data_IF_761206912950
#
_entry.id   IF_761206912950
#
_cell.length_a   1.000
_cell.length_b   1.000
_cell.length_c   1.000
_cell.angle_alpha   90.00
_cell.angle_beta   90.00
_cell.angle_gamma   90.00
#
_symmetry.space_group_name_H-M   'P 1'
#
loop_
_entity.id
_entity.type
_entity.pdbx_description
1 polymer ?
#
# COMPACT_ATOMS: atom_id res chain seq x y z
N UNK A 1 71.58 42.51 43.02
CA UNK A 1 70.77 43.92 42.44
C UNK A 1 69.75 43.84 42.21
N UNK A 2 68.38 44.22 42.46
CA UNK A 2 67.05 44.66 42.08
C UNK A 2 66.82 44.50 40.51
N UNK A 3 66.19 44.05 40.11
CA UNK A 3 65.27 45.27 39.01
C UNK A 3 63.45 44.52 38.81
N UNK A 4 62.37 44.87 39.61
CA UNK A 4 61.08 44.38 39.32
C UNK A 4 60.59 44.27 37.80
N UNK A 5 59.62 43.38 37.69
CA UNK A 5 58.76 43.36 36.90
C UNK A 5 58.96 44.43 35.49
N UNK A 6 58.13 44.28 34.41
CA UNK A 6 57.27 44.27 33.18
C UNK A 6 56.53 43.12 32.93
N UNK A 7 55.27 43.28 33.28
CA UNK A 7 54.26 42.37 32.34
C UNK A 7 54.20 42.70 30.78
N UNK A 8 54.46 41.64 29.89
CA UNK A 8 53.93 40.96 28.96
C UNK A 8 53.89 39.55 28.16
N UNK A 9 52.51 38.88 28.40
CA UNK A 9 52.26 38.10 27.81
C UNK A 9 51.95 38.22 26.03
N UNK A 10 52.92 37.82 25.29
CA UNK A 10 52.03 37.72 23.87
C UNK A 10 50.54 37.23 24.07
N UNK A 11 49.38 38.28 24.08
CA UNK A 11 48.10 37.85 23.52
C UNK A 11 48.39 37.26 22.23
N UNK A 12 47.95 36.16 22.00
CA UNK A 12 47.36 35.56 20.80
C UNK A 12 46.83 34.00 20.89
N UNK A 13 46.09 33.47 21.66
CA UNK A 13 45.41 32.69 21.79
C UNK A 13 43.95 32.74 21.26
N UNK A 14 43.90 32.23 19.96
CA UNK A 14 42.31 32.29 19.36
C UNK A 14 41.65 32.45 20.36
N UNK A 15 40.78 33.35 20.75
CA UNK A 15 39.37 33.62 21.18
C UNK A 15 38.56 33.44 19.80
N UNK A 16 38.19 31.75 19.50
CA UNK A 16 36.79 31.99 18.90
C UNK A 16 36.08 32.61 19.68
N UNK A 17 34.90 33.38 18.77
CA UNK A 17 34.10 33.89 19.17
C UNK A 17 32.93 33.22 19.96
N UNK A 18 32.19 33.34 20.82
CA UNK A 18 31.27 32.47 21.52
C UNK A 18 30.08 32.30 19.93
N UNK A 19 29.92 33.14 19.10
CA UNK A 19 28.98 32.85 18.40
C UNK A 19 29.33 31.46 17.10
N UNK A 20 30.58 31.54 16.59
CA UNK A 20 31.02 30.69 15.97
C UNK A 20 31.16 29.35 16.73
N UNK A 21 31.21 29.04 18.11
CA UNK A 21 31.17 28.00 18.77
C UNK A 21 30.10 26.82 18.20
N UNK A 22 28.90 28.43 18.77
CA UNK A 22 27.59 28.18 18.39
C UNK A 22 26.89 27.50 17.73
N UNK A 23 27.09 27.90 16.56
CA UNK A 23 27.09 27.60 14.82
C UNK A 23 27.70 26.28 14.75
N UNK A 24 28.98 26.05 15.06
CA UNK A 24 29.58 24.77 14.90
C UNK A 24 28.97 23.65 15.33
N UNK A 25 28.20 23.73 16.28
CA UNK A 25 27.65 22.87 17.33
C UNK A 25 26.18 22.64 16.96
N UNK A 26 25.47 22.92 16.18
CA UNK A 26 24.09 23.53 15.61
C UNK A 26 24.43 22.53 13.91
N UNK A 27 25.74 22.65 13.29
CA UNK A 27 26.08 22.28 12.53
C UNK A 27 26.59 20.86 12.79
N UNK A 28 27.11 20.25 13.83
CA UNK A 28 27.58 19.19 14.21
C UNK A 28 26.13 18.64 14.86
N UNK A 29 24.63 19.17 15.20
CA UNK A 29 24.16 18.39 15.71
C UNK A 29 23.25 18.17 14.20
N UNK A 30 22.69 18.74 13.27
CA UNK A 30 22.13 18.52 11.77
C UNK A 30 23.60 17.86 11.18
N UNK A 31 24.32 17.19 11.38
CA UNK A 31 25.35 16.13 10.96
C UNK A 31 25.29 14.75 11.26
N UNK A 32 25.14 14.75 12.45
CA UNK A 32 24.53 13.90 13.34
C UNK A 32 22.66 13.33 13.29
N UNK A 33 21.90 14.38 13.12
CA UNK A 33 20.93 13.94 12.47
C UNK A 33 20.68 13.64 11.43
N UNK A 34 21.24 13.83 10.96
CA UNK A 34 21.52 13.50 8.77
C UNK A 34 22.34 11.98 9.10
N UNK A 35 23.21 11.65 9.87
CA UNK A 35 24.19 10.52 10.00
C UNK A 35 22.96 9.53 10.25
N UNK A 36 21.97 9.40 11.61
CA UNK A 36 20.89 8.83 11.66
C UNK A 36 19.72 8.23 11.10
N UNK A 37 19.23 9.33 10.35
CA UNK A 37 18.62 9.31 9.44
C UNK A 37 19.63 8.18 8.13
N UNK A 38 20.34 8.49 7.41
CA UNK A 38 21.37 7.82 6.81
C UNK A 38 21.78 5.93 6.98
N UNK A 39 21.55 6.00 8.41
CA UNK A 39 21.95 4.37 9.17
C UNK A 39 20.62 3.74 9.02
N UNK A 40 19.38 4.62 9.45
CA UNK A 40 18.20 4.16 9.93
C UNK A 40 17.88 3.75 8.05
N UNK A 41 18.17 5.01 7.38
CA UNK A 41 17.48 4.32 5.36
C UNK A 41 18.90 3.35 4.63
N UNK A 42 19.41 2.29 5.73
CA UNK A 42 20.58 1.35 5.45
C UNK A 42 20.14 0.80 6.22
N UNK A 43 19.80 0.51 7.13
CA UNK A 43 19.13 -0.36 8.05
C UNK A 43 17.71 -0.96 7.74
N UNK A 44 17.11 0.08 6.87
CA UNK A 44 15.91 -0.28 6.22
C UNK A 44 15.55 -0.82 4.75
N UNK A 45 16.82 -0.54 4.17
CA UNK A 45 16.84 -1.36 3.04
C UNK A 45 17.60 -2.45 2.60
N UNK A 46 18.30 -2.82 3.99
CA UNK A 46 19.04 -4.08 4.48
C UNK A 46 17.70 -5.26 4.58
N UNK A 47 16.81 -4.66 5.68
CA UNK A 47 15.62 -5.17 5.94
C UNK A 47 14.98 -5.69 4.60
N UNK A 48 14.74 -4.94 3.63
CA UNK A 48 13.89 -4.82 2.29
C UNK A 48 14.68 -5.94 1.51
N UNK A 49 15.80 -6.32 1.42
CA UNK A 49 16.34 -6.80 0.80
C UNK A 49 16.52 -8.14 0.89
N UNK A 50 16.31 -8.51 2.63
CA UNK A 50 15.62 -9.79 3.34
C UNK A 50 14.65 -9.97 2.72
N UNK A 51 13.63 -9.45 3.00
CA UNK A 51 12.38 -10.00 2.96
C UNK A 51 12.13 -9.87 1.13
N UNK A 52 12.57 -9.45 0.37
CA UNK A 52 12.57 -10.16 -1.22
C UNK A 52 13.44 -11.00 -1.57
N UNK A 53 14.23 -11.64 -0.76
CA UNK A 53 15.39 -12.70 -0.78
C UNK A 53 14.42 -13.90 -0.64
N UNK A 54 13.78 -13.91 0.58
CA UNK A 54 12.72 -14.72 1.51
C UNK A 54 11.11 -14.98 0.35
N UNK A 55 11.62 -14.07 -0.05
CA UNK A 55 9.88 -13.76 -1.25
C UNK A 55 10.16 -14.53 -2.15
N UNK A 56 11.67 -14.73 -2.94
CA UNK A 56 11.82 -15.72 -3.61
C UNK A 56 12.13 -16.81 -3.37
N UNK A 57 12.78 -16.91 -2.33
CA UNK A 57 13.30 -18.51 -1.85
C UNK A 57 11.53 -18.98 -1.65
N UNK A 58 10.71 -18.45 -1.18
CA UNK A 58 9.30 -18.94 -1.37
C UNK A 58 8.78 -19.06 -2.49
N UNK A 59 8.90 -18.63 -3.51
CA UNK A 59 8.49 -18.79 -4.65
C UNK A 59 9.16 -19.99 -5.52
N UNK A 60 10.73 -20.28 -5.03
CA UNK A 60 11.15 -21.37 -5.68
C UNK A 60 10.88 -22.68 -5.47
N UNK A 61 10.49 -22.80 -3.69
CA UNK A 61 10.20 -24.05 -3.18
C UNK A 61 9.03 -24.04 -3.58
N UNK A 62 7.62 -23.55 -4.01
CA UNK A 62 6.34 -23.72 -4.71
C UNK A 62 6.11 -25.40 -5.70
N UNK A 63 5.50 -26.11 -4.86
CA UNK A 63 5.31 -27.19 -5.94
C UNK A 63 3.95 -27.47 -6.10
N UNK A 64 3.73 -26.40 -7.36
CA UNK A 64 2.21 -26.37 -7.84
C UNK A 64 1.59 -27.75 -8.09
N UNK A 65 0.21 -27.29 -8.07
CA UNK A 65 -1.00 -28.61 -7.70
C UNK A 65 -1.69 -28.35 -9.09
N UNK A 66 -2.48 -27.46 -9.40
CA UNK A 66 -2.87 -26.64 -10.78
C UNK A 66 -2.43 -27.00 -12.14
N UNK A 67 -2.69 -27.24 -13.22
CA UNK A 67 -2.35 -27.24 -14.38
C UNK A 67 -2.36 -25.94 -15.00
N UNK A 68 -2.96 -25.30 -14.14
CA UNK A 68 -1.81 -23.72 -14.48
C UNK A 68 -0.99 -23.21 -13.70
N UNK A 69 -0.53 -23.69 -12.34
CA UNK A 69 0.48 -23.54 -11.60
C UNK A 69 1.91 -23.90 -12.10
N UNK A 70 1.42 -25.59 -12.70
CA UNK A 70 2.45 -26.20 -13.58
C UNK A 70 2.68 -25.37 -14.98
N UNK A 71 1.76 -24.82 -15.57
CA UNK A 71 2.16 -24.28 -16.95
C UNK A 71 3.23 -22.84 -16.49
N UNK A 72 2.51 -22.20 -15.59
CA UNK A 72 3.13 -21.14 -15.02
C UNK A 72 4.53 -20.90 -14.46
N UNK A 73 4.79 -22.32 -14.04
CA UNK A 73 6.10 -22.97 -12.99
C UNK A 73 7.02 -23.27 -14.21
N UNK A 74 6.43 -23.71 -14.88
CA UNK A 74 7.10 -24.42 -16.55
C UNK A 74 8.21 -22.89 -17.42
N UNK A 75 7.03 -21.79 -16.97
CA UNK A 75 7.00 -20.68 -17.89
C UNK A 75 6.76 -20.51 -18.79
N UNK A 76 5.33 -21.11 -19.13
CA UNK A 76 4.52 -21.61 -20.63
C UNK A 76 3.96 -20.12 -20.91
N UNK A 77 3.14 -19.45 -19.47
CA UNK A 77 2.35 -18.42 -19.64
C UNK A 77 3.40 -17.81 -18.32
N UNK A 78 3.49 -16.47 -18.94
CA UNK A 78 4.26 -15.32 -18.90
C UNK A 78 3.57 -14.19 -18.39
N UNK A 79 1.90 -13.78 -19.38
CA UNK A 79 1.44 -12.59 -19.28
C UNK A 79 0.49 -13.03 -18.16
N UNK A 80 -0.10 -12.03 -17.17
CA UNK A 80 -1.03 -12.37 -16.20
C UNK A 80 -2.33 -11.58 -17.12
N UNK A 81 -2.56 -10.85 -18.00
CA UNK A 81 -3.32 -10.38 -18.94
C UNK A 81 -3.95 -11.68 -19.66
N UNK A 82 -3.52 -12.55 -19.97
CA UNK A 82 -3.67 -13.40 -20.82
C UNK A 82 -4.17 -14.24 -19.98
N UNK A 83 -4.50 -14.89 -18.99
CA UNK A 83 -4.91 -16.06 -17.83
C UNK A 83 -6.18 -14.93 -17.77
N UNK A 84 -6.14 -13.69 -17.27
CA UNK A 84 -7.52 -13.32 -16.83
C UNK A 84 -8.63 -12.84 -17.72
N UNK A 85 -8.33 -12.89 -19.00
CA UNK A 85 -8.66 -12.85 -20.65
C UNK A 85 -9.28 -13.98 -21.22
N UNK A 86 -8.53 -14.72 -21.11
CA UNK A 86 -9.27 -16.42 -20.78
C UNK A 86 -10.12 -17.08 -19.86
N UNK A 87 -10.30 -16.11 -18.54
CA UNK A 87 -11.27 -16.30 -17.93
C UNK A 87 -11.07 -17.51 -16.99
N UNK A 88 -9.40 -18.05 -16.80
CA UNK A 88 -9.14 -19.21 -16.06
C UNK A 88 -9.42 -19.10 -14.63
N UNK A 89 -9.64 -19.80 -13.48
CA UNK A 89 -9.78 -18.93 -12.33
C UNK A 89 -8.40 -19.29 -11.73
N UNK A 90 -7.82 -18.20 -11.55
CA UNK A 90 -6.28 -18.39 -9.96
C UNK A 90 -7.04 -19.08 -8.51
N UNK A 91 -6.54 -20.27 -8.47
CA UNK A 91 -6.44 -21.32 -7.20
C UNK A 91 -5.02 -21.05 -6.47
N UNK A 92 -4.17 -21.02 -6.73
CA UNK A 92 -2.62 -20.88 -6.65
C UNK A 92 -2.19 -18.87 -5.96
N UNK A 93 -1.86 -18.60 -4.80
CA UNK A 93 -1.69 -17.36 -4.84
C UNK A 93 -0.27 -17.05 -5.53
N UNK A 94 0.51 -18.06 -5.22
CA UNK A 94 2.10 -18.12 -5.71
C UNK A 94 2.48 -18.30 -7.39
N UNK A 95 1.39 -18.60 -8.03
CA UNK A 95 1.47 -17.96 -9.73
C UNK A 95 1.52 -16.72 -9.70
N UNK A 96 0.36 -15.63 -8.88
CA UNK A 96 0.56 -14.12 -8.70
C UNK A 96 2.02 -13.51 -8.43
N UNK A 97 2.13 -14.26 -7.45
CA UNK A 97 3.55 -14.14 -6.70
C UNK A 97 4.94 -13.85 -7.84
N UNK A 98 4.53 -15.32 -8.94
CA UNK A 98 5.67 -15.29 -9.78
C UNK A 98 5.52 -14.30 -10.96
N UNK A 99 4.11 -13.98 -11.28
CA UNK A 99 3.68 -13.12 -12.47
C UNK A 99 4.06 -11.75 -12.22
N UNK A 100 4.10 -11.11 -11.36
CA UNK A 100 3.69 -9.60 -10.79
C UNK A 100 4.64 -9.08 -9.58
N UNK A 101 5.37 -7.97 -9.62
CA UNK A 101 6.33 -7.34 -8.66
C UNK A 101 4.82 -6.72 -7.35
N UNK A 102 4.27 -7.34 -6.68
CA UNK A 102 3.36 -7.36 -6.06
C UNK A 102 3.55 -6.41 -4.59
N UNK A 103 3.18 -5.33 -4.58
CA UNK A 103 3.10 -4.45 -3.35
C UNK A 103 1.58 -4.89 -2.30
N UNK A 104 1.85 -4.87 -1.18
CA UNK A 104 0.44 -5.29 0.13
C UNK A 104 0.22 -4.08 0.93
N UNK A 105 -1.29 -3.49 0.71
CA UNK A 105 -1.30 -2.28 2.08
C UNK A 105 -2.41 -3.38 2.61
N UNK A 106 -3.27 -2.48 3.95
CA UNK A 106 -4.19 -3.12 4.95
C UNK A 106 -5.08 -2.31 4.99
N UNK A 107 -6.43 -2.41 4.34
CA UNK A 107 -7.60 -2.02 4.68
C UNK A 107 -7.81 -1.45 6.18
N UNK A 108 -8.25 -0.23 7.00
CA UNK A 108 -8.44 -0.18 8.19
C UNK A 108 -9.58 -0.32 8.45
N UNK A 109 -10.38 -1.73 8.92
CA UNK A 109 -11.29 -2.02 8.86
C UNK A 109 -12.21 -2.65 10.33
N UNK A 110 -11.40 -1.77 11.59
CA UNK A 110 -11.35 -2.09 12.96
C UNK A 110 -11.39 -0.84 13.20
N UNK A 111 -11.92 -0.68 14.66
CA UNK A 111 -12.21 0.76 15.36
C UNK A 111 -11.86 0.09 16.73
N UNK A 112 -10.41 0.93 17.60
CA UNK A 112 -10.16 0.28 18.70
C UNK A 112 -11.44 1.67 19.60
N UNK A 113 -12.33 1.51 20.87
CA UNK A 113 -12.50 2.51 21.29
C UNK A 113 -11.61 2.90 22.21
N UNK A 114 -11.78 4.29 22.40
CA UNK A 114 -11.21 5.39 22.89
C UNK A 114 -11.91 5.74 23.98
N UNK A 115 -11.09 6.14 25.31
CA UNK A 115 -11.84 6.72 26.52
C UNK A 115 -13.37 6.88 26.28
N UNK A 116 -13.05 7.95 25.37
CA UNK A 116 -14.49 9.12 25.13
C UNK A 116 -15.40 8.68 24.04
N UNK A 117 -15.53 7.52 23.59
CA UNK A 117 -15.90 6.83 22.37
C UNK A 117 -15.59 7.03 21.35
N UNK A 118 -15.00 8.51 20.97
CA UNK A 118 -13.96 8.61 20.17
C UNK A 118 -13.14 7.54 19.60
N UNK A 119 -12.57 6.82 18.45
CA UNK A 119 -12.23 5.80 18.28
C UNK A 119 -10.88 5.48 16.86
N UNK A 120 -9.70 5.02 17.36
CA UNK A 120 -9.00 5.31 15.94
C UNK A 120 -9.31 3.86 15.19
N UNK A 121 -9.50 3.91 14.29
CA UNK A 121 -9.21 3.17 13.05
C UNK A 121 -7.83 2.19 13.02
N UNK A 122 -8.07 0.92 13.15
CA UNK A 122 -7.09 0.02 13.24
C UNK A 122 -7.40 -1.54 11.59
N UNK A 123 -6.29 -1.49 11.73
CA UNK A 123 -6.31 -3.03 10.15
C UNK A 123 -7.12 -4.43 10.85
N UNK A 124 -7.44 -4.53 11.65
CA UNK A 124 -7.91 -5.70 12.57
C UNK A 124 -8.83 -5.49 13.12
N UNK A 125 -10.12 -6.20 12.75
CA UNK A 125 -11.61 -5.74 13.33
C UNK A 125 -11.47 -6.89 13.68
N UNK A 126 -11.93 -6.93 15.18
CA UNK A 126 -12.30 -7.91 16.57
C UNK A 126 -13.82 -8.50 16.39
N UNK A 127 -14.21 -9.68 16.05
CA UNK A 127 -15.74 -10.05 16.34
C UNK A 127 -15.56 -11.07 17.34
N UNK A 128 -16.46 -11.31 18.37
CA UNK A 128 -16.69 -12.30 19.08
C UNK A 128 -17.84 -13.12 19.14
N UNK A 129 -18.35 -14.33 19.09
CA UNK A 129 -19.63 -14.92 19.22
C UNK A 129 -19.38 -15.64 20.74
N UNK A 130 -20.95 -15.38 21.05
CA UNK A 130 -21.08 -15.55 22.45
C UNK A 130 -21.39 -17.17 22.51
N UNK A 131 -20.81 -17.70 23.38
CA UNK A 131 -21.18 -19.40 23.54
C UNK A 131 -21.16 -20.17 25.55
N UNK A 132 -21.84 -20.45 25.55
CA UNK A 132 -21.98 -20.99 26.72
C UNK A 132 -20.26 -20.88 27.97
N UNK A 133 -19.86 -21.47 27.25
CA UNK A 133 -18.17 -21.37 27.59
C UNK A 133 -17.64 -20.48 27.30
N UNK A 134 -18.34 -19.42 27.10
CA UNK A 134 -17.63 -18.00 27.37
C UNK A 134 -17.48 -17.24 25.98
N UNK A 135 -16.76 -16.17 25.69
CA UNK A 135 -16.90 -15.10 24.48
C UNK A 135 -16.02 -15.63 23.57
N UNK A 136 -15.55 -15.87 21.93
CA UNK A 136 -14.74 -16.90 21.13
C UNK A 136 -14.53 -15.78 20.85
N UNK A 137 -13.59 -15.39 20.47
CA UNK A 137 -13.06 -14.06 19.83
C UNK A 137 -12.40 -14.69 18.41
N UNK A 138 -12.60 -13.30 17.35
CA UNK A 138 -11.89 -13.57 16.28
C UNK A 138 -11.71 -12.69 15.67
N UNK A 139 -10.88 -12.06 15.22
CA UNK A 139 -10.10 -11.22 14.00
C UNK A 139 -10.05 -11.36 12.53
N UNK A 140 -10.63 -10.04 12.29
CA UNK A 140 -10.72 -10.03 10.73
C UNK A 140 -9.66 -9.09 9.96
N UNK A 141 -9.00 -9.33 8.86
CA UNK A 141 -8.55 -8.28 8.46
C UNK A 141 -8.87 -8.02 6.40
N UNK A 142 -8.22 -7.16 6.59
CA UNK A 142 -8.85 -6.82 4.51
C UNK A 142 -7.32 -6.33 4.13
N UNK A 143 -7.33 -6.63 2.97
CA UNK A 143 -5.98 -6.20 2.59
C UNK A 143 -6.14 -6.20 0.62
N UNK A 144 -4.94 -5.30 0.23
CA UNK A 144 -5.32 -5.08 -0.85
C UNK A 144 -3.68 -5.35 -1.36
N UNK A 145 -3.87 -5.94 -2.59
CA UNK A 145 -2.38 -6.39 -3.49
C UNK A 145 -2.70 -5.58 -4.51
N UNK A 146 -1.52 -5.22 -5.14
CA UNK A 146 -1.32 -4.44 -6.65
C UNK A 146 0.23 -4.17 -7.24
N UNK A 147 0.38 -4.11 -8.15
CA UNK A 147 1.66 -3.72 -8.95
C UNK A 147 2.08 -2.70 -9.01
N UNK A 148 0.60 -1.28 -9.18
CA UNK A 148 0.38 0.24 -9.52
C UNK A 148 0.30 -0.09 -10.95
N UNK A 149 0.40 -0.83 -11.73
CA UNK A 149 0.25 -1.27 -13.20
C UNK A 149 -0.76 -1.26 -13.83
N UNK A 150 -2.12 -1.62 -13.06
CA UNK A 150 -3.53 -2.03 -13.39
C UNK A 150 -3.83 -3.28 -12.94
N UNK A 151 -3.37 -3.97 -12.36
CA UNK A 151 -3.67 -4.82 -11.41
C UNK A 151 -3.89 -4.62 -10.11
N UNK A 152 -5.03 -5.06 -9.58
CA UNK A 152 -5.32 -5.13 -8.02
C UNK A 152 -6.11 -6.27 -7.84
N UNK A 153 -6.04 -6.28 -6.48
CA UNK A 153 -6.80 -7.63 -5.87
C UNK A 153 -7.35 -7.06 -4.57
N UNK A 154 -8.41 -7.35 -3.92
CA UNK A 154 -8.84 -7.59 -2.68
C UNK A 154 -9.34 -8.70 -1.80
N UNK A 155 -8.61 -8.52 -0.99
CA UNK A 155 -9.23 -10.08 0.02
C UNK A 155 -9.34 -9.62 1.64
N UNK A 156 -10.23 -10.79 2.16
CA UNK A 156 -10.55 -10.52 2.90
C UNK A 156 -10.01 -11.86 4.13
N UNK A 157 -9.86 -11.52 5.17
CA UNK A 157 -9.28 -12.96 5.87
C UNK A 157 -9.77 -12.64 7.31
N UNK A 158 -10.30 -14.21 8.16
CA UNK A 158 -10.66 -14.47 9.53
C UNK A 158 -9.88 -15.59 9.60
N UNK A 159 -9.29 -15.22 11.23
CA UNK A 159 -8.99 -16.01 11.75
C UNK A 159 -9.05 -16.17 13.48
N UNK A 160 -8.86 -16.42 14.53
CA UNK A 160 -8.44 -16.57 16.12
C UNK A 160 -7.12 -15.52 16.40
N UNK A 161 -6.25 -15.18 15.37
CA UNK A 161 -5.09 -14.67 15.81
C UNK A 161 -5.38 -13.77 14.46
N UNK A 162 -4.78 -12.57 14.62
CA UNK A 162 -4.56 -11.06 13.48
C UNK A 162 -3.31 -11.35 12.86
N UNK A 163 -2.24 -12.20 12.89
CA UNK A 163 -1.23 -12.34 12.16
C UNK A 163 -2.52 -13.71 10.63
N UNK A 164 -2.17 -15.08 10.99
CA UNK A 164 -3.13 -15.75 10.34
C UNK A 164 -4.37 -15.31 9.84
N UNK A 165 -5.22 -14.02 10.47
CA UNK A 165 -5.91 -13.24 9.57
C UNK A 165 -5.53 -12.73 8.54
N UNK A 166 -3.84 -11.71 8.81
CA UNK A 166 -3.20 -10.94 7.61
C UNK A 166 -3.26 -11.82 6.80
N UNK A 167 -2.67 -13.19 6.69
CA UNK A 167 -1.95 -13.94 5.65
C UNK A 167 -2.59 -14.45 4.88
N UNK A 168 -4.44 -14.89 5.54
CA UNK A 168 -5.36 -14.97 4.64
C UNK A 168 -5.97 -13.76 4.02
N UNK A 169 -5.95 -12.94 4.21
CA UNK A 169 -6.35 -11.46 3.29
C UNK A 169 -5.36 -11.41 1.91
N UNK A 170 -4.20 -11.31 2.66
CA UNK A 170 -3.32 -11.12 1.52
C UNK A 170 -3.15 -12.56 0.18
N UNK A 171 -3.67 -13.71 1.19
CA UNK A 171 -3.44 -14.66 0.02
C UNK A 171 -4.82 -14.56 -1.13
N UNK A 172 -6.18 -14.41 -0.24
CA UNK A 172 -7.22 -14.06 -0.90
C UNK A 172 -6.97 -12.50 -2.13
N UNK A 173 -6.32 -12.04 -1.32
CA UNK A 173 -6.16 -11.13 -2.09
C UNK A 173 -5.73 -11.38 -3.67
N UNK A 174 -4.22 -11.63 -3.24
CA UNK A 174 -4.10 -12.32 -4.64
C UNK A 174 -4.71 -13.47 -5.53
N UNK A 175 -5.84 -14.04 -5.09
CA UNK A 175 -6.34 -14.98 -5.88
C UNK A 175 -7.16 -14.32 -6.27
N UNK A 176 -7.75 -12.78 -6.17
CA UNK A 176 -8.82 -11.97 -6.25
C UNK A 176 -8.23 -11.17 -7.49
N UNK A 177 -7.17 -11.25 -7.70
CA UNK A 177 -6.42 -10.31 -8.86
C UNK A 177 -7.16 -9.74 -9.73
N UNK A 178 -7.45 -8.69 -10.38
CA UNK A 178 -8.29 -7.73 -10.99
C UNK A 178 -7.58 -7.03 -12.19
N UNK A 179 -7.67 -7.01 -13.61
CA UNK A 179 -7.21 -6.24 -14.53
C UNK A 179 -8.01 -5.21 -14.26
N UNK A 180 -7.44 -3.63 -14.42
CA UNK A 180 -8.17 -2.26 -14.19
C UNK A 180 -7.56 -1.77 -15.60
N UNK A 181 -8.53 -1.41 -16.43
CA UNK A 181 -8.37 -0.28 -17.10
C UNK A 181 -7.92 0.76 -17.10
N UNK A 182 -7.03 1.20 -17.30
CA UNK A 182 -5.74 2.86 -16.90
C UNK A 182 -6.52 3.61 -18.20
N UNK A 183 -6.71 5.10 -18.34
CA UNK A 183 -6.47 5.63 -19.51
C UNK A 183 -6.60 6.78 -19.27
N UNK A 184 -6.94 7.99 -19.62
CA UNK A 184 -7.02 9.43 -20.14
C UNK A 184 -7.89 10.33 -19.69
N UNK A 185 -8.41 11.61 -18.92
CA UNK A 185 -8.84 12.52 -18.85
C UNK A 185 -9.84 12.83 -19.86
N UNK A 186 -9.61 12.79 -21.65
CA UNK A 186 -9.83 12.86 -22.18
C UNK A 186 -9.81 11.98 -23.36
N UNK A 187 -10.38 11.52 -24.74
CA UNK A 187 -10.19 11.17 -25.81
C UNK A 187 -9.16 11.90 -26.51
N UNK A 188 -8.79 13.39 -26.61
CA UNK A 188 -7.65 14.35 -26.93
C UNK A 188 -6.57 13.80 -26.27
N UNK A 189 -6.59 13.74 -24.80
CA UNK A 189 -4.91 13.61 -24.44
C UNK A 189 -4.53 12.48 -24.67
N UNK A 190 -5.38 11.39 -24.85
CA UNK A 190 -4.87 10.37 -25.65
C UNK A 190 -3.94 9.78 -26.22
N UNK A 191 -4.24 10.95 -27.44
CA UNK A 191 -3.12 10.90 -28.66
C UNK A 191 -1.85 11.67 -28.30
N UNK A 192 -1.62 12.49 -27.20
CA UNK A 192 -0.67 13.66 -26.69
C UNK A 192 0.39 12.84 -25.53
N UNK A 193 -0.05 11.79 -24.72
CA UNK A 193 0.17 11.43 -23.77
C UNK A 193 1.07 10.01 -23.56
N UNK A 194 1.39 9.81 -23.03
CA UNK A 194 2.21 8.23 -22.99
C UNK A 194 1.58 7.10 -21.67
N UNK A 195 1.71 8.07 -20.48
CA UNK A 195 1.28 7.30 -19.43
C UNK A 195 -0.36 7.64 -18.76
N UNK A 196 -1.01 6.33 -18.66
CA UNK A 196 -2.67 6.08 -17.99
C UNK A 196 -2.34 6.47 -17.00
N UNK A 197 -3.28 7.88 -16.70
CA UNK A 197 -3.15 8.36 -14.98
C UNK A 197 -4.40 7.76 -14.33
N UNK A 198 -5.72 7.96 -15.29
CA UNK A 198 -7.01 8.07 -14.08
C UNK A 198 -7.88 6.90 -15.27
N UNK A 199 -9.07 7.32 -14.93
CA UNK A 199 -10.56 5.72 -15.72
C UNK A 199 -10.40 6.57 -16.64
N UNK A 200 -10.84 5.46 -17.51
CA UNK A 200 -11.13 6.12 -18.96
C UNK A 200 -12.49 6.72 -19.10
N UNK A 201 -13.38 5.89 -18.00
CA UNK A 201 -14.90 6.73 -18.84
C UNK A 201 -15.60 6.49 -17.14
N UNK A 202 -16.16 7.31 -16.60
CA UNK A 202 -17.38 7.02 -15.79
C UNK A 202 -17.60 5.53 -15.27
N UNK A 203 -17.30 5.02 -14.13
CA UNK A 203 -17.64 3.68 -13.47
C UNK A 203 -18.55 3.71 -12.07
N UNK A 204 -19.32 2.98 -12.20
CA UNK A 204 -20.33 2.80 -11.07
C UNK A 204 -20.13 1.30 -10.35
N UNK A 205 -19.51 1.06 -9.00
CA UNK A 205 -19.56 -0.19 -8.44
C UNK A 205 -20.51 0.16 -7.10
N UNK A 206 -21.11 -1.56 -6.56
CA UNK A 206 -22.22 -1.04 -5.74
C UNK A 206 -21.46 -2.19 -4.71
N UNK A 207 -22.17 -2.54 -3.46
CA UNK A 207 -21.78 -3.42 -2.46
C UNK A 207 -22.35 -3.03 -1.27
N UNK A 208 -23.69 -3.91 -1.17
CA UNK A 208 -24.37 -3.44 0.07
C UNK A 208 -25.61 -2.25 -0.24
N UNK A 209 -25.42 -1.31 0.59
CA UNK A 209 -25.87 -0.21 0.80
C UNK A 209 -25.05 1.17 0.07
N UNK A 210 -23.84 0.86 -0.10
CA UNK A 210 -22.64 1.86 -0.34
C UNK A 210 -22.68 1.69 -2.18
N UNK A 211 -22.41 2.86 -2.58
CA UNK A 211 -22.63 3.32 -4.10
C UNK A 211 -21.69 4.02 -4.11
N UNK A 212 -20.23 3.94 -5.60
CA UNK A 212 -19.23 4.35 -5.22
C UNK A 212 -19.10 4.58 -6.86
N UNK A 213 -18.82 6.09 -7.46
CA UNK A 213 -19.02 6.24 -8.83
C UNK A 213 -17.51 7.00 -8.94
N UNK A 214 -16.86 6.21 -9.55
CA UNK A 214 -15.08 7.07 -10.33
C UNK A 214 -15.55 7.87 -11.62
N UNK A 215 -15.00 8.84 -11.97
CA UNK A 215 -14.97 10.01 -12.51
C UNK A 215 -13.83 10.27 -12.91
N UNK A 216 -13.38 10.07 -14.40
CA UNK A 216 -12.40 10.69 -14.93
C UNK A 216 -11.90 11.92 -14.32
N UNK A 217 -10.30 12.37 -13.85
CA UNK A 217 -9.79 13.62 -13.31
C UNK A 217 -8.96 13.90 -13.97
N UNK A 218 -8.56 15.66 -13.96
CA UNK A 218 -7.17 15.86 -14.95
C UNK A 218 -5.60 15.57 -13.98
N UNK A 219 -4.57 15.48 -15.31
CA UNK A 219 -3.39 15.38 -14.29
C UNK A 219 -2.73 16.15 -12.83
N UNK A 220 -2.89 15.79 -11.97
CA UNK A 220 -2.44 16.75 -11.21
C UNK A 220 -3.37 17.32 -9.81
N UNK A 221 -5.20 16.83 -9.78
CA UNK A 221 -5.73 16.09 -9.10
C UNK A 221 -5.31 15.32 -7.89
N UNK A 222 -4.67 14.63 -8.18
CA UNK A 222 -4.48 13.59 -7.11
C UNK A 222 -5.83 12.90 -6.42
N UNK A 223 -6.16 11.67 -5.66
CA UNK A 223 -6.92 11.17 -5.37
C UNK A 223 -8.06 11.37 -4.22
N UNK A 224 -9.02 11.86 -5.14
CA UNK A 224 -9.97 13.24 -3.91
C UNK A 224 -11.05 11.75 -3.48
N UNK A 225 -10.94 10.90 -2.44
CA UNK A 225 -11.17 10.01 -2.10
C UNK A 225 -11.31 9.35 -0.68
N UNK A 226 -11.60 8.89 0.23
CA UNK A 226 -11.94 8.12 1.33
C UNK A 226 -10.53 7.16 1.24
N UNK A 227 -9.92 7.17 2.76
CA UNK A 227 -8.48 6.50 2.85
C UNK A 227 -8.72 5.45 2.45
N UNK A 228 -9.30 4.11 2.54
CA UNK A 228 -9.86 2.84 1.89
C UNK A 228 -9.41 2.97 0.07
N UNK A 229 -10.60 3.98 -0.60
CA UNK A 229 -10.31 4.11 -1.63
C UNK A 229 -9.38 4.26 -2.08
N UNK A 230 -8.60 5.57 -1.79
CA UNK A 230 -7.12 5.74 -2.12
C UNK A 230 -6.27 4.83 -2.18
N UNK A 231 -5.55 3.78 -1.36
CA UNK A 231 -5.01 2.62 -1.14
C UNK A 231 -5.55 2.14 -2.14
N UNK A 232 -7.08 1.72 -2.28
CA UNK A 232 -7.34 0.83 -3.53
C UNK A 232 -6.69 1.32 -4.96
N UNK A 233 -7.32 2.66 -5.52
CA UNK A 233 -7.01 3.03 -6.41
C UNK A 233 -4.91 3.50 -7.09
N UNK A 234 -4.30 3.88 -5.42
CA UNK A 234 -3.03 3.72 -5.92
C UNK A 234 -2.12 2.54 -6.13
N UNK A 235 -2.39 1.50 -5.47
CA UNK A 235 -2.58 0.15 -5.73
C UNK A 235 -2.55 -0.59 -7.51
N UNK A 236 -3.81 -0.19 -7.71
CA UNK A 236 -4.25 -0.13 -9.03
C UNK A 236 -3.55 0.97 -9.88
N UNK A 237 -2.55 1.78 -9.56
CA UNK A 237 -1.80 2.96 -10.48
C UNK A 237 -2.54 3.71 -11.11
N UNK A 238 -4.00 4.20 -10.70
CA UNK A 238 -4.87 5.35 -10.87
C UNK A 238 -4.00 6.22 -9.92
N UNK A 239 -3.50 7.60 -10.59
CA UNK A 239 -2.75 8.59 -10.04
C UNK A 239 -3.85 10.22 -9.06
N UNK A 240 -5.08 10.28 -9.76
CA UNK A 240 -5.86 10.95 -10.27
C UNK A 240 -7.19 10.29 -10.95
N UNK A 241 -8.09 10.78 -9.76
CA UNK A 241 -9.73 10.31 -9.99
C UNK A 241 -10.48 11.19 -8.51
N UNK A 242 -11.69 11.37 -9.28
CA UNK A 242 -13.03 12.06 -8.29
C UNK A 242 -13.59 10.62 -7.98
N UNK A 243 -13.96 10.64 -6.58
CA UNK A 243 -14.84 9.58 -6.04
C UNK A 243 -15.57 10.54 -5.85
N UNK A 244 -17.11 9.77 -6.23
CA UNK A 244 -18.30 9.96 -5.42
C UNK A 244 -18.91 9.02 -5.01
N UNK A 245 -18.86 8.66 -3.58
CA UNK A 245 -19.99 7.99 -2.35
C UNK A 245 -20.94 8.05 -2.27
N UNK A 246 -22.17 7.47 -2.01
CA UNK A 246 -23.48 7.30 -1.71
C UNK A 246 -24.01 6.12 -0.44
N UNK A 247 -24.53 6.54 0.20
CA UNK A 247 -24.75 5.40 1.11
C UNK A 247 -23.95 4.94 2.78
N UNK A 248 -23.81 4.18 3.17
CA UNK A 248 -23.14 3.74 4.42
C UNK A 248 -21.74 3.89 4.30
N UNK A 249 -21.31 4.87 4.30
CA UNK A 249 -19.41 4.96 4.13
C UNK A 249 -18.79 4.62 4.80
N UNK A 250 -19.53 4.61 6.29
CA UNK A 250 -18.28 4.25 7.53
C UNK A 250 -17.86 2.85 8.01
N UNK A 251 -19.04 1.58 6.95
CA UNK A 251 -18.41 0.60 6.21
C UNK A 251 -17.44 0.63 5.53
N UNK A 252 -16.30 0.35 5.84
CA UNK A 252 -14.81 0.26 5.03
C UNK A 252 -14.85 -1.28 4.31
N UNK A 253 -15.26 -1.65 4.80
CA UNK A 253 -15.45 -3.06 4.35
C UNK A 253 -16.33 -3.34 3.06
N UNK A 254 -17.38 -2.49 3.36
CA UNK A 254 -18.28 -2.72 1.84
C UNK A 254 -17.85 -1.53 1.16
N UNK A 255 -17.37 -0.75 1.38
CA UNK A 255 -16.59 0.72 0.17
C UNK A 255 -15.30 0.16 -0.28
N UNK A 256 -14.67 -0.52 -0.07
CA UNK A 256 -13.46 -1.34 -0.40
C UNK A 256 -13.89 -1.84 -1.79
N UNK A 257 -14.77 -3.09 -1.22
CA UNK A 257 -15.62 -4.11 -2.17
C UNK A 257 -16.43 -3.53 -3.54
N UNK A 258 -16.52 -2.08 -2.99
CA UNK A 258 -17.68 -1.56 -4.15
C UNK A 258 -16.47 -0.45 -4.82
N UNK A 259 -15.19 -0.20 -4.38
CA UNK A 259 -14.56 0.16 -5.34
C UNK A 259 -14.07 -0.47 -6.11
N UNK A 260 -13.23 -2.11 -5.59
CA UNK A 260 -12.95 -3.07 -6.61
C UNK A 260 -13.81 -3.27 -7.13
N UNK A 261 -15.41 -3.23 -6.81
CA UNK A 261 -16.41 -3.84 -8.04
C UNK A 261 -16.29 -2.33 -9.29
N UNK A 262 -16.25 -1.56 -8.98
CA UNK A 262 -16.22 -0.36 -9.90
C UNK A 262 -14.99 -0.58 -10.56
N UNK A 263 -14.25 -0.69 -10.56
CA UNK A 263 -12.90 -1.02 -11.05
C UNK A 263 -12.57 -2.00 -11.91
N UNK A 264 -13.52 -3.18 -11.67
CA UNK A 264 -13.78 -4.60 -12.20
C UNK A 264 -14.56 -4.35 -13.40
N UNK A 265 -15.83 -2.91 -13.24
CA UNK A 265 -16.25 -2.97 -14.83
C UNK A 265 -15.65 -1.89 -15.69
N UNK A 266 -14.17 -1.70 -15.41
CA UNK A 266 -13.60 -0.97 -16.62
C UNK A 266 -13.33 -1.45 -17.55
N UNK A 267 -13.23 -2.97 -17.27
CA UNK A 267 -12.86 -4.02 -18.26
C UNK A 267 -13.77 -4.61 -19.01
N UNK A 268 -14.68 -4.65 -18.56
CA UNK A 268 -16.11 -5.30 -19.27
C UNK A 268 -17.13 -3.99 -19.94
N UNK A 269 -17.24 -3.31 -19.66
CA UNK A 269 -17.89 -1.85 -20.62
C UNK A 269 -16.76 -1.61 -22.01
N UNK A 270 -16.97 -2.50 -22.78
CA UNK A 270 -16.67 -2.27 -24.27
C UNK A 270 -17.01 -0.89 -24.68
N UNK A 271 -16.06 0.24 -24.86
CA UNK A 271 -16.49 1.84 -25.74
C UNK A 271 -17.07 1.34 -27.03
#
# INVERSE_FOLDING_TARGET
MAIKETKNEPKDLIEAVPEEIEKIEEELEKIEEAKEISEQNTEASSKIARFKDDAKTIVDSWVPKTKLGIAVKAGKEKDINKILETGKKILESQIVDKLLPLETDLILIGQAKGKFGGGKRRAWRQTQKKTMEGNVLSFSAMAVVGDKNGHVGVGYGKARETLPAREKAVRNAKLNILKVNRGFESPESELTKTDPHTVPFKVEGKCGSVHITLFPAPRGTGLVTGDECKKILRLAGIKDAYVKTKGETKTAFNMAKACASALSKTTKMEL
#
